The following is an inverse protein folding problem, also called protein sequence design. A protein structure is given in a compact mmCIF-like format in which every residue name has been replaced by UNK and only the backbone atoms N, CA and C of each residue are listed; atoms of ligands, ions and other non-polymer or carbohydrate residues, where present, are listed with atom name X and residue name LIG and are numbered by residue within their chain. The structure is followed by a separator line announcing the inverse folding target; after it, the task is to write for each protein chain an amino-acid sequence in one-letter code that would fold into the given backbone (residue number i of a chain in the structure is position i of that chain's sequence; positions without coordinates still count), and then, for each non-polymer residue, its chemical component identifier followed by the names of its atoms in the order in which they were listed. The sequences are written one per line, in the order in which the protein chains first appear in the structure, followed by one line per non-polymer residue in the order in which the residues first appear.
data_IF_906154139514
#
_entry.id   IF_906154139514
#
_cell.length_a   1.000
_cell.length_b   1.000
_cell.length_c   1.000
_cell.angle_alpha   90.00
_cell.angle_beta   90.00
_cell.angle_gamma   90.00
#
_symmetry.space_group_name_H-M   'P 1'
#
loop_
_entity.id
_entity.type
_entity.pdbx_description
1 polymer ?
#
# COMPACT_ATOMS: atom_id res chain seq x y z
N UNK A 1 -0.88 2.59 -26.16
CA UNK A 1 -2.05 2.44 -26.86
C UNK A 1 -2.98 2.75 -25.51
N UNK A 2 -4.47 3.46 -25.77
CA UNK A 2 -5.25 3.48 -24.92
C UNK A 2 -5.62 2.46 -23.86
N UNK A 3 -4.71 2.07 -22.91
CA UNK A 3 -4.83 0.38 -21.96
C UNK A 3 -6.21 0.15 -21.35
N UNK A 4 -7.17 0.83 -22.12
CA UNK A 4 -8.20 0.70 -21.71
C UNK A 4 -9.45 -0.55 -22.48
N UNK A 5 -9.14 -0.84 -23.94
CA UNK A 5 -9.55 -1.59 -25.04
C UNK A 5 -8.14 -2.65 -24.98
N UNK A 6 -8.90 -3.85 -24.94
CA UNK A 6 -7.94 -4.82 -25.69
C UNK A 6 -8.09 -4.98 -27.18
N UNK A 7 -7.02 -5.47 -27.82
CA UNK A 7 -6.35 -5.61 -29.17
C UNK A 7 -7.49 -5.86 -29.83
N UNK A 8 -7.94 -5.31 -31.28
CA UNK A 8 -9.23 -5.94 -31.70
C UNK A 8 -8.39 -6.51 -32.53
N UNK A 9 -8.84 -8.08 -33.18
CA UNK A 9 -8.57 -9.12 -33.52
C UNK A 9 -7.73 -9.08 -35.18
N UNK A 10 -8.29 -7.38 -35.45
CA UNK A 10 -7.36 -7.18 -37.29
C UNK A 10 -5.99 -6.78 -36.78
N UNK A 11 -6.17 -5.95 -35.51
CA UNK A 11 -4.27 -5.92 -34.82
C UNK A 11 -3.71 -7.31 -34.33
N UNK A 12 -4.01 -8.21 -33.77
CA UNK A 12 -3.52 -9.22 -33.51
C UNK A 12 -2.95 -9.81 -34.54
N UNK A 13 -3.78 -10.08 -36.11
CA UNK A 13 -3.66 -10.91 -36.74
C UNK A 13 -2.26 -9.80 -37.76
N UNK A 14 -2.19 -8.66 -37.89
CA UNK A 14 -1.51 -7.53 -38.13
C UNK A 14 -0.16 -7.28 -37.87
N UNK A 15 -0.26 -8.04 -36.16
CA UNK A 15 1.49 -7.51 -35.83
C UNK A 15 1.52 -8.57 -34.86
N UNK A 16 2.61 -8.19 -34.11
CA UNK A 16 2.90 -9.26 -32.56
C UNK A 16 1.72 -9.47 -31.68
N UNK A 17 0.93 -10.54 -32.16
CA UNK A 17 -0.16 -10.68 -31.10
C UNK A 17 0.16 -10.84 -29.49
N UNK A 18 1.38 -11.28 -29.45
CA UNK A 18 1.96 -11.99 -28.00
C UNK A 18 2.20 -10.98 -27.35
N UNK A 19 3.40 -10.02 -27.97
CA UNK A 19 3.54 -8.71 -27.66
C UNK A 19 2.39 -8.15 -27.17
N UNK A 20 1.20 -7.91 -27.70
CA UNK A 20 0.17 -7.10 -27.76
C UNK A 20 -0.83 -7.17 -26.46
N UNK A 21 -0.83 -8.75 -26.45
CA UNK A 21 -1.49 -9.24 -25.27
C UNK A 21 -1.12 -9.00 -24.16
N UNK A 22 0.59 -9.45 -23.63
CA UNK A 22 1.23 -9.33 -23.02
C UNK A 22 1.58 -7.60 -22.15
N UNK A 23 1.05 -6.77 -22.77
CA UNK A 23 0.99 -5.59 -22.50
C UNK A 23 -0.03 -5.34 -21.88
N UNK A 24 -1.19 -5.79 -21.97
CA UNK A 24 -2.77 -5.80 -21.64
C UNK A 24 -2.06 -6.11 -19.99
N UNK A 25 -0.97 -7.00 -19.55
CA UNK A 25 -1.36 -7.41 -18.73
C UNK A 25 -0.91 -6.29 -17.44
N UNK A 26 -0.09 -5.57 -17.73
CA UNK A 26 0.57 -4.10 -17.29
C UNK A 26 -1.04 -3.06 -16.70
N UNK A 27 -1.86 -3.96 -17.04
CA UNK A 27 -2.99 -2.97 -16.61
C UNK A 27 -3.99 -3.66 -16.02
N UNK A 28 -5.06 -2.64 -15.13
CA UNK A 28 -6.12 -3.13 -13.83
C UNK A 28 -7.14 -3.67 -15.15
N UNK A 29 -7.78 -4.71 -15.29
CA UNK A 29 -8.69 -5.63 -16.05
C UNK A 29 -10.24 -4.48 -15.96
N UNK A 30 -10.24 -3.89 -17.12
CA UNK A 30 -11.68 -3.15 -17.35
C UNK A 30 -12.88 -4.03 -17.73
N UNK A 31 -14.06 -3.57 -17.04
CA UNK A 31 -15.01 -4.01 -17.55
C UNK A 31 -15.49 -3.81 -19.23
N UNK A 32 -14.30 -2.71 -19.82
CA UNK A 32 -14.36 -2.33 -21.20
C UNK A 32 -13.79 -3.40 -22.33
N UNK A 33 -12.72 -4.35 -21.48
CA UNK A 33 -12.61 -5.02 -22.35
C UNK A 33 -13.29 -6.28 -22.88
N UNK A 34 -13.77 -6.19 -24.02
CA UNK A 34 -15.02 -6.88 -24.47
C UNK A 34 -14.22 -7.91 -26.15
N UNK A 35 -14.27 -9.46 -25.65
CA UNK A 35 -14.13 -10.23 -26.24
C UNK A 35 -14.76 -10.99 -27.46
N UNK A 36 -16.16 -9.77 -27.40
CA UNK A 36 -17.00 -9.96 -28.32
C UNK A 36 -16.88 -9.45 -29.83
N UNK A 37 -15.73 -8.93 -30.02
CA UNK A 37 -14.45 -8.77 -31.17
C UNK A 37 -14.22 -10.14 -31.93
N UNK A 38 -14.00 -11.37 -30.77
CA UNK A 38 -13.61 -12.72 -31.29
C UNK A 38 -14.60 -13.74 -31.78
N UNK A 39 -15.53 -12.77 -31.98
CA UNK A 39 -17.29 -14.24 -31.68
C UNK A 39 -17.64 -14.84 -32.74
N UNK A 40 -16.96 -14.80 -33.95
CA UNK A 40 -17.40 -15.13 -35.21
C UNK A 40 -16.62 -14.81 -36.58
N UNK A 41 -14.99 -15.14 -36.35
CA UNK A 41 -14.10 -14.87 -37.51
C UNK A 41 -13.52 -15.95 -37.58
N UNK A 42 -13.85 -16.02 -38.78
CA UNK A 42 -13.22 -17.80 -38.97
C UNK A 42 -11.37 -17.75 -39.07
N UNK A 43 -10.87 -16.26 -39.13
CA UNK A 43 -9.80 -15.94 -38.77
C UNK A 43 -9.27 -16.15 -37.40
N UNK A 44 -10.10 -16.48 -36.20
CA UNK A 44 -9.20 -16.71 -35.09
C UNK A 44 -8.24 -18.05 -35.36
N UNK A 45 -8.42 -18.98 -36.00
CA UNK A 45 -7.51 -19.50 -36.33
C UNK A 45 -6.47 -19.24 -37.23
N UNK A 46 -6.41 -18.33 -37.55
CA UNK A 46 -4.74 -17.85 -38.14
C UNK A 46 -4.33 -17.22 -36.83
N UNK A 47 -5.13 -16.96 -35.73
CA UNK A 47 -3.61 -16.54 -34.26
C UNK A 47 -3.39 -17.96 -33.87
N UNK A 48 -1.70 -17.85 -33.62
CA UNK A 48 -1.23 -18.71 -33.00
C UNK A 48 -1.53 -19.42 -31.64
N UNK A 49 -1.11 -20.39 -31.39
CA UNK A 49 -1.75 -21.18 -30.56
C UNK A 49 -1.45 -20.55 -28.94
N UNK A 50 -0.16 -19.87 -29.13
CA UNK A 50 0.03 -19.13 -27.53
C UNK A 50 -0.81 -18.14 -27.55
N UNK A 51 -0.55 -16.77 -28.59
CA UNK A 51 -1.81 -16.01 -28.80
C UNK A 51 -3.13 -16.24 -28.14
N UNK A 52 -3.69 -17.48 -28.67
CA UNK A 52 -4.98 -18.16 -27.77
C UNK A 52 -5.08 -18.27 -26.56
N UNK A 53 -3.83 -18.89 -26.18
CA UNK A 53 -3.91 -19.05 -24.53
C UNK A 53 -3.56 -17.88 -23.89
N UNK A 54 -2.90 -16.88 -24.63
CA UNK A 54 -2.78 -15.49 -23.67
C UNK A 54 -4.20 -15.15 -23.66
N UNK A 55 -5.05 -14.62 -24.68
CA UNK A 55 -6.05 -14.37 -24.34
C UNK A 55 -7.33 -14.30 -23.93
N UNK A 56 -7.16 -16.15 -23.23
CA UNK A 56 -7.77 -16.73 -22.84
C UNK A 56 -7.28 -16.60 -21.29
N UNK A 57 -5.83 -16.55 -20.80
CA UNK A 57 -5.48 -16.51 -19.70
C UNK A 57 -6.15 -14.73 -19.37
N UNK A 58 -5.83 -13.63 -20.57
CA UNK A 58 -6.46 -12.44 -19.44
C UNK A 58 -7.71 -12.38 -19.45
N UNK A 59 -8.72 -13.26 -20.31
CA UNK A 59 -10.34 -13.44 -19.58
C UNK A 59 -10.15 -13.82 -18.18
N UNK A 60 -9.33 -15.27 -18.12
CA UNK A 60 -9.27 -15.59 -16.98
C UNK A 60 -9.34 -14.70 -15.45
N UNK A 61 -8.01 -13.40 -16.24
CA UNK A 61 -7.66 -12.54 -14.93
C UNK A 61 -8.14 -11.76 -15.12
N UNK A 62 -9.71 -11.14 -15.82
CA UNK A 62 -10.54 -10.57 -15.74
C UNK A 62 -11.61 -10.73 -15.03
N UNK A 63 -11.87 -11.89 -14.97
CA UNK A 63 -12.98 -12.98 -14.10
C UNK A 63 -12.79 -12.70 -12.68
N UNK A 64 -11.27 -12.89 -12.54
CA UNK A 64 -11.14 -12.86 -10.92
C UNK A 64 -10.79 -11.37 -10.59
N UNK A 65 -10.33 -10.68 -11.12
CA UNK A 65 -10.51 -9.18 -10.65
C UNK A 65 -11.85 -8.93 -11.01
N UNK A 66 -12.99 -8.61 -11.52
CA UNK A 66 -14.07 -8.23 -11.90
C UNK A 66 -15.18 -9.11 -10.80
N UNK A 67 -14.72 -10.05 -10.47
CA UNK A 67 -15.58 -10.92 -9.58
C UNK A 67 -16.95 -11.45 -10.23
N UNK A 68 -16.91 -11.05 -11.38
CA UNK A 68 -17.89 -11.61 -12.89
C UNK A 68 -17.89 -12.37 -14.11
N UNK A 69 -17.95 -13.41 -13.59
CA UNK A 69 -18.50 -14.66 -14.77
C UNK A 69 -19.64 -14.05 -15.36
N UNK A 70 -19.14 -13.73 -16.43
CA UNK A 70 -20.40 -13.69 -17.73
C UNK A 70 -19.98 -14.41 -18.97
N UNK A 71 -20.32 -15.85 -18.73
CA UNK A 71 -19.95 -16.36 -20.14
C UNK A 71 -20.62 -15.37 -21.19
N UNK A 72 -21.75 -15.09 -21.02
CA UNK A 72 -22.30 -14.29 -22.12
C UNK A 72 -21.43 -13.35 -22.46
N UNK A 73 -20.37 -12.98 -22.48
CA UNK A 73 -18.91 -12.18 -23.02
C UNK A 73 -17.90 -12.66 -23.82
N UNK A 74 -17.74 -14.08 -23.50
CA UNK A 74 -16.76 -15.02 -24.05
C UNK A 74 -17.43 -15.62 -24.92
N UNK A 75 -16.70 -15.59 -26.35
CA UNK A 75 -17.03 -16.77 -27.36
C UNK A 75 -16.69 -18.21 -26.74
N UNK A 76 -17.86 -19.14 -27.64
CA UNK A 76 -17.27 -20.80 -27.17
C UNK A 76 -16.39 -21.35 -27.56
N UNK A 77 -15.85 -20.67 -28.70
CA UNK A 77 -14.10 -21.07 -29.22
C UNK A 77 -12.84 -20.72 -27.89
N UNK A 78 -13.08 -19.58 -27.52
CA UNK A 78 -12.17 -18.97 -26.77
C UNK A 78 -12.33 -19.56 -25.00
N UNK A 79 -13.79 -20.20 -24.97
CA UNK A 79 -14.23 -21.10 -23.69
C UNK A 79 -13.57 -22.28 -23.79
N UNK A 80 -13.49 -22.73 -25.01
CA UNK A 80 -13.08 -24.13 -24.92
C UNK A 80 -11.20 -24.25 -25.05
N UNK A 81 -10.72 -23.30 -25.34
CA UNK A 81 -9.16 -22.68 -24.89
C UNK A 81 -8.49 -23.25 -23.67
N UNK A 82 -6.79 -23.54 -23.97
CA UNK A 82 -6.15 -24.19 -22.48
C UNK A 82 -5.47 -22.75 -22.38
N UNK A 83 -5.84 -22.13 -21.02
CA UNK A 83 -4.85 -21.10 -20.99
C UNK A 83 -3.43 -21.35 -20.71
N UNK A 84 -3.39 -22.96 -20.00
CA UNK A 84 -2.11 -23.42 -19.80
C UNK A 84 -2.29 -24.78 -20.41
N UNK A 85 -1.38 -24.44 -21.66
CA UNK A 85 -1.44 -25.77 -22.38
C UNK A 85 -0.51 -27.07 -21.92
N UNK A 86 -0.14 -26.28 -20.53
CA UNK A 86 0.41 -27.86 -20.38
C UNK A 86 -0.63 -28.43 -18.85
N UNK A 87 -1.73 -28.30 -19.04
CA UNK A 87 -2.83 -28.78 -18.41
C UNK A 87 -4.03 -28.95 -18.96
N UNK A 88 -5.02 -29.96 -18.94
CA UNK A 88 -5.95 -30.20 -19.23
C UNK A 88 -7.50 -29.75 -19.22
N UNK A 89 -7.12 -28.29 -18.44
CA UNK A 89 -7.99 -27.01 -17.72
C UNK A 89 -8.67 -26.16 -19.59
N UNK A 90 -10.01 -26.38 -19.96
CA UNK A 90 -10.35 -25.13 -20.57
C UNK A 90 -10.52 -24.07 -19.77
N UNK A 91 -10.48 -23.01 -20.16
CA UNK A 91 -10.43 -22.12 -19.92
C UNK A 91 -12.36 -21.61 -18.87
N UNK A 92 -13.47 -22.16 -19.95
CA UNK A 92 -14.72 -22.54 -19.70
C UNK A 92 -14.50 -23.24 -17.39
N UNK A 93 -13.52 -24.15 -17.72
CA UNK A 93 -13.39 -24.90 -16.22
C UNK A 93 -12.66 -24.39 -15.50
N UNK A 94 -11.72 -23.37 -15.12
CA UNK A 94 -11.20 -22.33 -15.02
C UNK A 94 -11.92 -21.22 -14.26
N UNK A 95 -12.98 -20.77 -15.25
CA UNK A 95 -14.06 -19.69 -14.81
C UNK A 95 -14.66 -20.04 -13.71
N UNK A 96 -15.16 -21.26 -13.33
CA UNK A 96 -16.05 -21.65 -12.14
C UNK A 96 -15.20 -21.88 -11.29
N UNK A 97 -13.63 -21.43 -10.85
CA UNK A 97 -13.02 -21.43 -10.10
C UNK A 97 -12.95 -19.50 -9.88
N UNK A 98 -12.76 -18.73 -10.43
CA UNK A 98 -12.69 -17.29 -10.74
C UNK A 98 -12.59 -16.61 -9.40
N UNK A 99 -13.62 -16.89 -8.67
CA UNK A 99 -14.41 -16.06 -7.30
C UNK A 99 -13.09 -16.30 -6.56
N UNK A 100 -12.43 -17.30 -6.48
CA UNK A 100 -12.12 -18.12 -5.49
C UNK A 100 -10.43 -18.22 -5.58
N UNK A 101 -9.64 -17.09 -6.39
CA UNK A 101 -8.39 -17.25 -7.13
C UNK A 101 -8.10 -15.65 -7.18
N UNK A 102 -6.49 -15.43 -6.88
CA UNK A 102 -5.86 -14.89 -7.07
C UNK A 102 -4.75 -14.75 -8.00
N UNK A 103 -4.35 -13.67 -8.56
CA UNK A 103 -3.14 -13.42 -9.61
C UNK A 103 -1.93 -12.78 -8.91
N UNK A 104 -0.63 -12.87 -9.07
CA UNK A 104 0.27 -12.44 -8.65
C UNK A 104 1.83 -12.63 -9.81
N UNK A 105 2.51 -11.34 -9.96
CA UNK A 105 3.54 -11.53 -11.18
C UNK A 105 4.87 -11.44 -9.82
N UNK A 106 5.71 -12.45 -10.69
CA UNK A 106 7.16 -12.46 -9.99
C UNK A 106 8.19 -12.53 -11.34
N UNK A 107 9.27 -11.95 -11.03
CA UNK A 107 10.44 -12.29 -11.67
C UNK A 107 10.85 -13.71 -11.78
N UNK A 108 11.37 -14.05 -13.89
CA UNK A 108 11.57 -15.41 -13.75
C UNK A 108 13.34 -14.69 -14.55
N UNK A 109 13.74 -15.40 -14.40
CA UNK A 109 15.40 -15.25 -14.98
C UNK A 109 15.31 -16.09 -16.62
N UNK A 110 15.96 -15.16 -17.35
CA UNK A 110 15.87 -15.48 -19.15
C UNK A 110 17.46 -16.55 -18.81
N UNK A 111 16.89 -17.94 -19.90
CA UNK A 111 18.26 -19.05 -19.80
C UNK A 111 18.51 -19.19 -21.25
N UNK A 112 19.27 -19.42 -21.71
CA UNK A 112 19.93 -20.00 -22.78
C UNK A 112 19.72 -19.48 -23.92
N UNK A 113 19.81 -18.11 -23.84
CA UNK A 113 19.97 -16.73 -24.72
C UNK A 113 18.69 -16.37 -24.68
N UNK A 114 17.34 -16.18 -23.86
CA UNK A 114 16.65 -15.90 -23.95
C UNK A 114 15.92 -14.87 -23.03
N UNK A 115 15.48 -13.93 -23.18
CA UNK A 115 15.07 -12.56 -22.34
C UNK A 115 14.52 -13.09 -20.99
N UNK A 116 14.48 -12.13 -20.09
CA UNK A 116 14.29 -12.60 -18.38
C UNK A 116 12.62 -11.67 -18.95
N UNK A 117 11.49 -12.30 -18.20
CA UNK A 117 10.42 -12.09 -18.33
C UNK A 117 9.59 -12.06 -16.66
N UNK A 118 8.28 -11.26 -16.48
CA UNK A 118 7.94 -11.17 -15.37
C UNK A 118 6.15 -11.86 -15.57
N UNK A 119 6.74 -13.29 -14.91
CA UNK A 119 5.73 -14.42 -15.76
C UNK A 119 4.38 -14.27 -14.23
N UNK A 120 3.41 -15.17 -14.36
CA UNK A 120 2.25 -14.90 -13.75
C UNK A 120 1.83 -16.12 -13.06
N UNK A 121 1.55 -16.11 -11.54
CA UNK A 121 1.38 -17.21 -10.71
C UNK A 121 -0.44 -17.07 -10.27
N UNK A 122 -1.20 -18.26 -10.31
CA UNK A 122 -2.39 -18.00 -10.10
C UNK A 122 -2.87 -19.04 -9.10
N UNK A 123 -3.30 -18.29 -8.37
CA UNK A 123 -3.50 -19.29 -6.77
C UNK A 123 -4.97 -19.31 -6.66
N UNK A 124 -5.60 -20.82 -6.96
CA UNK A 124 -7.09 -21.09 -6.78
C UNK A 124 -7.10 -21.89 -5.38
N UNK A 125 -8.15 -21.25 -4.10
CA UNK A 125 -8.65 -22.07 -3.05
C UNK A 125 -8.85 -23.34 -3.30
N UNK A 126 -9.07 -23.49 -4.15
CA UNK A 126 -9.43 -25.15 -4.31
C UNK A 126 -8.51 -26.00 -5.29
N UNK A 127 -8.22 -27.21 -4.90
CA UNK A 127 -7.23 -28.26 -5.16
C UNK A 127 -8.06 -28.75 -6.88
N UNK A 128 -7.08 -28.49 -7.69
CA UNK A 128 -7.23 -29.70 -9.28
C UNK A 128 -6.78 -30.67 -9.26
N UNK A 129 -7.04 -31.50 -9.96
CA UNK A 129 -6.39 -32.70 -10.00
C UNK A 129 -5.66 -32.79 -10.81
N UNK A 130 -4.54 -31.74 -11.23
CA UNK A 130 -3.38 -31.34 -12.31
C UNK A 130 -3.02 -29.66 -11.83
N UNK A 131 -1.72 -28.93 -11.85
CA UNK A 131 -1.70 -28.04 -11.84
C UNK A 131 0.23 -27.61 -12.16
N UNK A 132 0.02 -26.59 -11.82
CA UNK A 132 1.59 -26.32 -12.24
C UNK A 132 2.59 -26.45 -11.24
N UNK A 133 2.35 -26.93 -10.39
CA UNK A 133 3.91 -27.60 -8.93
C UNK A 133 5.01 -27.91 -9.92
N UNK A 134 4.46 -29.04 -10.74
CA UNK A 134 5.78 -30.40 -11.29
C UNK A 134 6.80 -28.59 -12.31
N UNK A 135 6.29 -27.66 -12.40
CA UNK A 135 6.96 -26.97 -13.62
C UNK A 135 7.83 -26.00 -12.54
N UNK A 136 7.71 -25.77 -11.19
CA UNK A 136 8.30 -24.86 -9.94
C UNK A 136 9.31 -25.68 -9.22
N UNK A 137 10.65 -25.50 -8.82
CA UNK A 137 11.65 -25.58 -8.31
C UNK A 137 11.10 -25.20 -7.23
N UNK A 138 11.22 -25.90 -5.94
CA UNK A 138 11.35 -26.14 -4.53
C UNK A 138 9.88 -26.08 -4.02
N UNK A 139 8.44 -26.66 -5.03
CA UNK A 139 7.36 -26.30 -4.47
C UNK A 139 6.90 -27.21 -3.55
N UNK A 140 8.02 -27.87 -2.56
CA UNK A 140 7.66 -28.30 -1.31
C UNK A 140 7.40 -27.35 -0.18
N UNK A 141 7.96 -26.09 -0.49
CA UNK A 141 7.77 -25.22 0.74
C UNK A 141 6.52 -23.97 0.49
N UNK A 142 5.06 -24.24 -0.64
CA UNK A 142 4.28 -23.62 -0.56
C UNK A 142 2.67 -24.82 0.08
N UNK A 143 1.65 -24.23 0.46
CA UNK A 143 1.08 -24.89 1.06
C UNK A 143 0.06 -25.83 -0.13
N UNK A 144 0.12 -27.06 0.23
CA UNK A 144 -0.69 -27.94 -0.53
C UNK A 144 -2.25 -28.16 -0.38
N UNK A 145 -2.61 -27.47 -0.15
CA UNK A 145 -4.52 -26.77 0.22
C UNK A 145 -5.58 -26.15 -0.96
N UNK A 146 -4.26 -25.40 -1.70
CA UNK A 146 -4.30 -24.63 -3.03
C UNK A 146 -3.85 -25.05 -4.43
N UNK A 147 -4.39 -24.81 -5.65
CA UNK A 147 -3.64 -25.26 -6.55
C UNK A 147 -2.90 -23.73 -7.25
N UNK A 148 -1.90 -23.92 -8.18
CA UNK A 148 -1.10 -23.18 -8.59
C UNK A 148 -1.11 -23.29 -9.58
N UNK A 149 -1.29 -22.08 -10.85
CA UNK A 149 -1.76 -21.82 -12.18
C UNK A 149 -0.21 -21.24 -12.65
N UNK A 150 0.74 -21.63 -13.71
CA UNK A 150 1.71 -20.23 -14.11
C UNK A 150 1.44 -20.90 -15.47
N UNK A 151 1.73 -19.75 -16.82
CA UNK A 151 2.34 -20.17 -17.89
C UNK A 151 3.81 -20.59 -17.89
N UNK A 152 4.30 -21.74 -18.73
CA UNK A 152 5.33 -21.55 -18.71
C UNK A 152 5.98 -20.71 -19.60
N UNK A 153 7.38 -20.15 -19.80
CA UNK A 153 7.83 -19.58 -21.13
C UNK A 153 7.68 -20.33 -22.09
N UNK A 154 8.01 -20.52 -23.25
CA UNK A 154 7.58 -20.52 -24.02
C UNK A 154 9.21 -21.16 -24.48
N UNK A 155 9.80 -21.30 -23.76
CA UNK A 155 11.76 -21.74 -24.16
C UNK A 155 11.83 -22.43 -23.41
N UNK A 156 11.08 -23.04 -22.09
CA UNK A 156 11.51 -23.72 -20.91
C UNK A 156 11.10 -24.68 -21.14
N UNK A 157 11.48 -25.86 -21.52
CA UNK A 157 11.23 -27.34 -21.04
C UNK A 157 11.67 -27.68 -19.55
N UNK A 158 12.16 -27.45 -18.69
CA UNK A 158 13.12 -27.36 -17.35
C UNK A 158 11.93 -26.81 -16.22
N UNK A 159 12.00 -27.04 -15.12
CA UNK A 159 11.21 -26.70 -13.84
C UNK A 159 11.93 -25.22 -13.99
N UNK A 160 11.06 -23.93 -13.69
CA UNK A 160 11.45 -22.55 -13.49
C UNK A 160 11.90 -22.79 -11.78
N UNK A 161 13.43 -22.71 -12.41
CA UNK A 161 14.56 -21.87 -11.11
C UNK A 161 14.15 -20.94 -10.59
N UNK A 162 14.60 -20.84 -9.34
CA UNK A 162 14.49 -19.58 -8.64
C UNK A 162 13.32 -19.25 -7.64
N UNK A 163 13.09 -18.57 -6.65
CA UNK A 163 12.24 -19.13 -5.56
C UNK A 163 11.34 -17.80 -5.30
N UNK A 164 11.45 -16.81 -6.21
CA UNK A 164 10.84 -15.95 -6.17
C UNK A 164 9.57 -15.60 -6.43
N UNK A 165 8.85 -16.70 -6.74
CA UNK A 165 7.49 -17.07 -7.16
C UNK A 165 6.78 -17.17 -6.09
N UNK A 166 7.55 -17.86 -4.53
CA UNK A 166 6.83 -18.47 -3.61
C UNK A 166 6.44 -17.26 -2.52
N UNK A 167 7.10 -15.79 -2.76
CA UNK A 167 5.89 -15.02 -1.77
C UNK A 167 4.90 -14.28 -2.98
N UNK A 168 5.40 -14.52 -4.13
CA UNK A 168 4.01 -14.43 -4.78
C UNK A 168 2.26 -14.96 -4.78
N UNK A 169 2.96 -16.08 -4.56
CA UNK A 169 1.80 -17.59 -4.49
C UNK A 169 0.99 -17.29 -2.95
N UNK A 170 1.91 -16.73 -1.85
CA UNK A 170 1.58 -16.98 -0.59
C UNK A 170 0.62 -15.37 -0.67
N UNK A 171 1.01 -14.47 -0.98
CA UNK A 171 0.82 -13.74 -1.65
C UNK A 171 -0.86 -13.24 -2.39
N UNK A 172 -0.88 -14.04 -3.27
CA UNK A 172 -1.69 -14.30 -4.12
C UNK A 172 -2.85 -15.14 -3.28
N UNK A 173 -2.54 -16.08 -2.43
CA UNK A 173 -3.24 -16.95 -1.76
C UNK A 173 -4.35 -15.99 -0.80
N UNK A 174 -3.46 -14.77 -0.16
CA UNK A 174 -4.35 -13.93 0.69
C UNK A 174 -5.05 -12.97 -0.04
N UNK A 175 -4.37 -12.79 -0.94
CA UNK A 175 -5.84 -12.31 -1.57
C UNK A 175 -6.69 -12.43 -2.19
N UNK A 176 -6.89 -13.80 -2.26
CA UNK A 176 -8.18 -14.42 -2.28
C UNK A 176 -9.51 -14.29 -1.79
N UNK A 177 -9.39 -13.87 -0.70
CA UNK A 177 -10.28 -13.29 0.46
C UNK A 177 -10.97 -11.79 0.08
N UNK A 178 -9.87 -10.91 -0.58
CA UNK A 178 -9.55 -9.64 -0.56
C UNK A 178 -9.95 -8.91 -2.35
N UNK A 179 -11.35 -8.80 -2.85
CA UNK A 179 -10.94 -8.44 -4.09
C UNK A 179 -10.29 -7.54 -4.41
N UNK A 180 -9.93 -6.12 -3.83
CA UNK A 180 -9.10 -4.99 -4.14
C UNK A 180 -7.63 -5.49 -3.91
N UNK A 181 -7.01 -6.02 -3.15
CA UNK A 181 -5.93 -6.58 -2.80
C UNK A 181 -5.74 -7.85 -4.30
N UNK A 182 -6.98 -8.61 -4.76
CA UNK A 182 -6.36 -9.23 -5.86
C UNK A 182 -6.31 -8.62 -7.15
N UNK A 183 -6.44 -7.05 -7.44
CA UNK A 183 -6.62 -6.83 -8.09
C UNK A 183 -5.28 -5.92 -8.36
N UNK A 184 -5.25 -5.04 -7.38
CA UNK A 184 -3.41 -4.14 -6.79
C UNK A 184 -2.47 -5.20 -7.15
N UNK A 185 -2.77 -6.63 -6.21
CA UNK A 185 -1.33 -7.64 -6.51
C UNK A 185 -0.98 -8.40 -7.96
N UNK A 186 -2.19 -7.77 -8.71
CA UNK A 186 -2.11 -8.43 -10.18
C UNK A 186 -1.44 -7.76 -11.36
N UNK A 187 -1.79 -6.48 -11.03
CA UNK A 187 -2.06 -5.39 -11.90
C UNK A 187 -0.51 -4.18 -11.45
N UNK A 188 -0.63 -4.25 -10.64
CA UNK A 188 0.29 -2.75 -9.68
C UNK A 188 1.86 -3.89 -9.12
N UNK A 189 2.07 -4.75 -8.78
CA UNK A 189 3.09 -5.15 -8.12
C UNK A 189 3.92 -6.17 -8.71
N UNK A 190 4.93 -6.04 -8.54
CA UNK A 190 6.17 -7.42 -9.11
C UNK A 190 6.71 -7.84 -8.05
N UNK A 191 6.49 -9.09 -7.55
CA UNK A 191 6.66 -9.53 -6.31
C UNK A 191 7.69 -10.62 -6.21
N UNK A 192 9.06 -10.39 -5.61
CA UNK A 192 10.49 -11.31 -5.38
C UNK A 192 10.78 -11.22 -4.00
N UNK A 193 10.78 -12.55 -4.00
CA UNK A 193 11.18 -12.84 -2.52
C UNK A 193 11.32 -14.74 -2.73
N UNK A 194 11.59 -15.13 -1.56
CA UNK A 194 11.33 -16.54 -0.83
C UNK A 194 10.40 -16.64 0.18
N UNK A 195 9.20 -16.88 1.05
CA UNK A 195 8.68 -16.88 1.60
C UNK A 195 9.01 -18.67 1.93
N UNK A 196 9.16 -18.37 3.36
CA UNK A 196 9.17 -19.84 4.39
C UNK A 196 7.59 -20.05 5.42
N UNK A 197 7.65 -21.32 5.80
CA UNK A 197 6.65 -21.55 6.34
C UNK A 197 5.80 -20.98 7.80
N UNK A 198 7.00 -20.26 7.82
CA UNK A 198 6.77 -19.05 9.28
C UNK A 198 6.03 -17.92 8.39
N UNK A 199 5.77 -17.28 7.36
CA UNK A 199 5.86 -16.29 6.77
C UNK A 199 6.70 -14.75 6.61
N UNK A 200 7.98 -15.59 6.83
CA UNK A 200 9.14 -14.81 7.10
C UNK A 200 9.65 -14.17 5.62
N UNK A 201 10.13 -13.20 4.94
CA UNK A 201 10.30 -12.77 3.49
C UNK A 201 11.93 -12.65 3.40
N UNK A 202 12.26 -14.22 2.58
CA UNK A 202 13.65 -14.65 2.48
C UNK A 202 14.48 -13.71 1.59
N UNK A 203 15.38 -13.35 1.74
CA UNK A 203 16.37 -13.20 0.14
C UNK A 203 16.79 -13.71 -1.11
N UNK A 204 16.36 -13.06 -2.26
CA UNK A 204 16.72 -13.78 -3.26
C UNK A 204 17.88 -12.67 -3.84
N UNK A 205 18.33 -13.70 -4.79
CA UNK A 205 19.84 -12.64 -6.21
C UNK A 205 18.58 -11.78 -6.66
N UNK A 206 19.25 -10.48 -6.69
CA UNK A 206 18.67 -9.61 -7.51
C UNK A 206 18.98 -9.90 -9.12
N UNK A 207 20.05 -10.25 -9.55
CA UNK A 207 19.90 -10.68 -10.92
C UNK A 207 19.72 -10.11 -12.19
N UNK A 208 18.53 -10.31 -12.98
CA UNK A 208 18.10 -9.57 -13.85
C UNK A 208 16.72 -8.48 -13.42
N UNK A 209 16.14 -8.72 -12.47
CA UNK A 209 15.54 -7.74 -11.64
C UNK A 209 15.69 -6.38 -12.07
N UNK A 210 16.88 -5.96 -12.19
CA UNK A 210 16.91 -4.46 -12.29
C UNK A 210 16.43 -4.39 -13.83
N UNK A 211 16.67 -4.73 -14.45
CA UNK A 211 16.54 -5.22 -16.09
C UNK A 211 15.18 -5.44 -16.75
N UNK A 212 14.02 -5.96 -15.95
CA UNK A 212 12.78 -6.05 -16.20
C UNK A 212 12.30 -4.39 -15.36
N UNK A 213 12.55 -4.48 -14.11
CA UNK A 213 12.17 -2.87 -13.78
C UNK A 213 12.00 -1.66 -15.29
N UNK A 214 12.92 -2.23 -15.60
CA UNK A 214 13.11 -0.81 -16.64
C UNK A 214 11.46 -1.18 -17.77
N UNK A 215 11.71 -2.01 -18.13
CA UNK A 215 10.42 -2.56 -18.75
C UNK A 215 9.21 -2.76 -18.43
N UNK A 216 8.57 -2.16 -17.12
CA UNK A 216 7.41 -2.46 -16.46
C UNK A 216 7.38 -0.95 -15.94
N UNK A 217 6.05 -0.34 -15.44
CA UNK A 217 5.56 0.51 -14.78
C UNK A 217 4.90 -0.23 -13.30
N UNK A 218 4.70 -1.58 -13.00
CA UNK A 218 4.89 -2.06 -11.79
C UNK A 218 5.76 -1.52 -10.10
N UNK A 219 5.16 -0.99 -8.99
CA UNK A 219 5.53 -1.58 -8.34
C UNK A 219 7.01 -2.65 -7.91
N UNK A 220 7.76 -2.67 -7.18
CA UNK A 220 8.83 -3.72 -7.10
C UNK A 220 8.60 -4.18 -5.23
N UNK A 221 8.19 -5.56 -4.77
CA UNK A 221 8.14 -6.29 -3.42
C UNK A 221 9.40 -6.97 -3.25
N UNK A 222 10.30 -6.89 -2.54
CA UNK A 222 11.40 -6.88 -2.64
C UNK A 222 11.39 -7.67 -0.92
N UNK A 223 12.91 -8.79 -0.60
CA UNK A 223 12.82 -8.68 0.71
C UNK A 223 14.03 -7.63 1.88
N UNK A 224 14.04 -7.22 3.06
CA UNK A 224 14.49 -6.26 3.56
C UNK A 224 15.74 -6.35 3.32
N UNK A 225 17.00 -7.28 3.16
CA UNK A 225 18.08 -6.94 3.04
C UNK A 225 18.57 -7.18 1.68
N UNK A 226 17.91 -7.09 0.83
CA UNK A 226 18.35 -6.60 -0.28
C UNK A 226 17.65 -5.51 -1.34
N UNK A 227 16.94 -4.78 -0.84
CA UNK A 227 16.08 -3.62 -1.10
C UNK A 227 17.07 -2.55 -1.63
N UNK A 228 18.01 -2.11 -0.60
CA UNK A 228 18.41 -1.26 -0.99
C UNK A 228 19.29 -1.29 -2.37
N UNK A 229 20.38 -2.47 -2.51
CA UNK A 229 21.03 -2.72 -3.68
C UNK A 229 20.17 -2.75 -5.11
N UNK A 230 18.84 -3.76 -4.52
CA UNK A 230 18.04 -3.41 -5.78
C UNK A 230 17.41 -2.17 -6.30
N UNK A 231 17.11 -1.08 -5.18
CA UNK A 231 16.60 0.23 -5.55
C UNK A 231 17.99 1.25 -6.06
N UNK A 232 18.88 1.06 -5.65
CA UNK A 232 19.82 1.79 -6.76
C UNK A 232 20.13 1.10 -8.12
N UNK A 233 20.16 -0.13 -8.57
CA UNK A 233 20.48 -0.61 -9.56
C UNK A 233 18.88 -0.62 -10.60
N UNK A 234 17.87 -0.66 -9.92
CA UNK A 234 16.44 -0.41 -10.76
C UNK A 234 16.49 1.42 -11.15
N UNK A 235 17.03 2.35 -10.38
CA UNK A 235 16.61 3.73 -10.65
C UNK A 235 17.86 4.23 -11.57
N UNK A 236 18.79 3.48 -11.37
CA UNK A 236 19.75 3.72 -12.71
C UNK A 236 19.23 3.18 -13.89
N UNK A 237 18.37 2.22 -14.44
CA UNK A 237 17.64 2.09 -15.36
C UNK A 237 16.11 2.32 -15.64
N UNK A 238 15.98 2.58 -14.54
CA UNK A 238 14.43 3.52 -14.57
C UNK A 238 14.23 4.05 -13.01
N UNK A 239 14.40 5.56 -13.36
CA UNK A 239 14.11 6.36 -12.08
C UNK A 239 12.68 6.10 -11.22
N UNK A 240 12.32 6.08 -12.11
CA UNK A 240 10.23 5.91 -11.59
C UNK A 240 10.13 4.55 -11.27
N UNK A 241 10.95 3.79 -11.32
CA UNK A 241 10.88 2.49 -10.46
C UNK A 241 10.57 2.54 -8.52
N UNK A 242 9.52 2.49 -8.24
CA UNK A 242 9.03 2.55 -6.88
C UNK A 242 9.80 0.76 -6.49
N UNK A 243 10.31 0.55 -5.18
CA UNK A 243 10.98 -0.52 -4.72
C UNK A 243 10.43 -0.19 -3.06
N UNK A 244 9.33 -1.51 -2.55
CA UNK A 244 9.15 -1.31 -1.42
C UNK A 244 9.65 -2.82 -0.58
N UNK A 245 10.42 -2.65 0.69
CA UNK A 245 11.03 -3.75 1.42
C UNK A 245 9.97 -4.17 2.54
N UNK A 246 9.82 -5.70 2.54
CA UNK A 246 9.13 -6.43 3.36
C UNK A 246 10.29 -7.62 3.83
N UNK A 247 10.22 -7.39 5.25
CA UNK A 247 10.99 -8.64 6.32
C UNK A 247 9.98 -9.59 6.59
N UNK A 248 8.57 -9.76 6.89
CA UNK A 248 7.54 -10.45 6.92
C UNK A 248 6.66 -10.67 5.40
N UNK A 249 5.34 -11.86 5.16
CA UNK A 249 4.20 -11.35 4.56
C UNK A 249 3.53 -10.84 4.89
N UNK A 250 3.47 -10.74 6.23
CA UNK A 250 2.95 -9.29 6.91
C UNK A 250 3.07 -7.93 6.41
N UNK A 251 3.87 -7.69 6.32
CA UNK A 251 4.82 -6.57 5.99
C UNK A 251 4.66 -6.09 4.07
N UNK A 252 4.47 -7.53 3.32
CA UNK A 252 4.10 -7.37 2.19
C UNK A 252 2.76 -7.17 1.69
N UNK A 253 1.82 -7.80 2.56
CA UNK A 253 0.04 -7.52 2.40
C UNK A 253 0.06 -6.04 2.88
N UNK A 254 0.70 -5.85 3.41
CA UNK A 254 0.37 -4.07 4.20
C UNK A 254 0.97 -3.06 2.74
N UNK A 255 2.08 -3.39 2.43
CA UNK A 255 2.60 -2.68 1.18
C UNK A 255 1.40 -2.74 0.13
N UNK A 256 1.22 -3.85 -0.77
CA UNK A 256 0.27 -4.07 -1.67
C UNK A 256 -0.82 -3.71 -1.51
N UNK A 257 -1.52 -3.34 -0.02
CA UNK A 257 -2.93 -2.83 -0.04
C UNK A 257 -2.53 -1.92 0.30
N UNK A 258 -1.61 -0.89 0.79
CA UNK A 258 -1.76 0.48 1.14
C UNK A 258 -1.13 1.12 0.20
N UNK A 259 -0.23 0.52 -0.42
CA UNK A 259 -0.13 1.18 -1.92
C UNK A 259 -0.45 1.08 -3.08
N UNK A 260 -1.59 0.88 -3.68
CA UNK A 260 -1.77 0.47 -4.93
C UNK A 260 -3.09 1.35 -5.26
N UNK A 261 -2.99 2.84 -4.50
CA UNK A 261 -4.20 3.83 -4.41
C UNK A 261 -3.30 4.88 -5.09
N UNK A 262 -3.82 5.73 -6.30
CA UNK A 262 -3.82 7.38 -6.50
C UNK A 262 -3.49 8.02 -5.27
N UNK A 263 -3.13 8.94 -5.23
CA UNK A 263 -2.41 10.83 -4.09
C UNK A 263 -4.04 10.42 -3.43
N UNK A 264 -4.58 9.78 -2.66
CA UNK A 264 -5.97 9.83 -1.87
C UNK A 264 -5.82 11.69 -1.31
N UNK A 265 -6.60 12.50 -1.95
CA UNK A 265 -6.78 13.98 -1.48
C UNK A 265 -7.08 14.11 -0.26
N UNK A 266 -6.77 13.85 0.51
CA UNK A 266 -7.05 14.49 1.80
C UNK A 266 -7.56 15.67 1.99
N UNK A 267 -8.54 15.95 1.94
CA UNK A 267 -8.15 17.66 2.71
C UNK A 267 -8.08 18.20 4.12
N UNK A 268 -7.50 19.36 3.91
CA UNK A 268 -6.90 19.97 5.42
C UNK A 268 -7.87 20.11 6.06
N UNK A 269 -7.83 19.93 7.22
CA UNK A 269 -8.94 19.68 8.61
C UNK A 269 -9.12 21.57 8.84
N UNK A 270 -10.21 22.00 8.11
CA UNK A 270 -10.98 23.74 8.24
C UNK A 270 -11.99 23.68 9.67
N UNK A 271 -12.33 22.67 10.84
CA UNK A 271 -13.36 22.72 11.20
C UNK A 271 -13.05 22.10 12.32
N UNK A 272 -12.03 21.97 13.00
CA UNK A 272 -11.65 21.59 14.72
C UNK A 272 -11.90 21.81 15.99
N UNK A 273 -13.16 20.67 16.37
CA UNK A 273 -13.68 21.31 17.19
C UNK A 273 -13.02 21.13 18.32
N UNK A 274 -11.90 19.67 18.87
CA UNK A 274 -11.08 19.46 19.67
C UNK A 274 -9.57 18.63 18.79
N UNK A 275 -8.23 19.28 19.68
CA UNK A 275 -7.62 18.81 18.97
C UNK A 275 -6.84 18.41 20.40
N UNK A 276 -6.70 16.87 20.43
CA UNK A 276 -5.98 15.77 21.56
C UNK A 276 -3.97 16.14 21.03
N UNK A 277 -3.56 16.12 21.96
CA UNK A 277 -1.73 17.07 21.64
C UNK A 277 -1.05 16.04 22.58
N UNK A 278 0.11 14.65 22.24
CA UNK A 278 0.70 14.38 22.98
C UNK A 278 2.00 15.04 23.30
N UNK A 279 2.10 15.71 24.63
CA UNK A 279 3.36 16.45 25.36
C UNK A 279 4.56 15.77 25.17
N UNK A 280 5.51 15.60 24.21
CA UNK A 280 7.38 15.28 24.39
C UNK A 280 7.92 15.74 24.85
N UNK A 281 9.54 15.95 24.93
CA UNK A 281 10.42 16.54 25.36
C UNK A 281 11.10 18.07 24.66
N UNK A 282 10.41 18.22 23.50
CA UNK A 282 10.48 19.29 21.93
C UNK A 282 9.07 19.90 22.49
N UNK A 283 9.18 21.33 22.51
CA UNK A 283 7.99 22.12 22.31
C UNK A 283 7.36 22.64 21.15
N UNK A 284 8.23 22.48 19.43
CA UNK A 284 7.79 23.17 18.74
C UNK A 284 6.62 22.42 17.78
N UNK A 285 6.49 20.83 18.20
CA UNK A 285 5.53 20.09 17.54
C UNK A 285 4.03 20.35 17.95
N UNK A 286 4.05 20.54 19.36
CA UNK A 286 3.07 21.16 20.87
C UNK A 286 2.69 22.23 20.70
N UNK A 287 3.51 23.54 19.99
CA UNK A 287 2.97 24.80 19.18
C UNK A 287 2.34 24.99 17.73
N UNK A 288 3.40 24.14 16.62
CA UNK A 288 2.92 24.52 15.32
C UNK A 288 1.56 23.71 15.10
N UNK A 289 1.04 22.73 15.34
CA UNK A 289 -0.02 22.06 15.10
C UNK A 289 -1.34 22.53 15.27
N UNK A 290 -1.20 22.72 16.99
CA UNK A 290 -2.08 23.76 16.96
C UNK A 290 -2.62 25.00 16.50
N UNK A 291 -1.28 25.79 16.29
CA UNK A 291 -1.34 27.15 15.72
C UNK A 291 -1.72 26.93 14.24
N UNK A 292 -1.21 25.73 13.54
CA UNK A 292 -1.39 25.58 12.20
C UNK A 292 -3.40 24.70 12.08
N UNK A 293 -3.87 24.40 12.92
CA UNK A 293 -5.28 23.70 12.97
C UNK A 293 -5.98 24.58 13.64
N UNK A 294 -5.81 25.77 14.41
CA UNK A 294 -6.97 26.42 14.91
C UNK A 294 -7.92 25.73 15.76
N UNK A 295 -7.71 24.82 16.68
CA UNK A 295 -8.70 24.00 17.02
C UNK A 295 -9.80 25.25 18.07
N UNK A 296 -11.02 24.81 18.69
CA UNK A 296 -12.02 25.49 19.61
C UNK A 296 -11.25 25.00 21.03
N UNK A 297 -11.09 23.83 20.97
CA UNK A 297 -9.80 23.01 21.96
C UNK A 297 -8.90 22.25 21.71
N UNK A 298 -7.49 22.52 22.94
CA UNK A 298 -6.78 22.02 22.74
C UNK A 298 -6.40 21.38 24.09
N UNK A 299 -6.31 19.77 23.97
CA UNK A 299 -5.99 18.91 25.48
C UNK A 299 -4.36 17.99 24.89
N UNK A 300 -3.67 18.77 26.14
CA UNK A 300 -2.83 18.55 26.24
C UNK A 300 -2.09 17.15 27.25
N UNK A 301 -1.84 16.33 26.83
CA UNK A 301 -1.63 14.76 27.29
C UNK A 301 -0.39 14.77 27.43
N UNK A 302 0.29 14.32 29.00
CA UNK A 302 1.14 14.96 29.67
C UNK A 302 1.64 13.83 30.81
N UNK A 303 2.93 13.28 30.71
CA UNK A 303 4.03 12.48 31.49
C UNK A 303 3.83 12.97 32.82
N UNK A 304 4.60 12.50 33.88
CA UNK A 304 5.05 13.21 34.73
C UNK A 304 6.53 13.82 34.30
N UNK A 305 7.11 13.60 33.76
CA UNK A 305 8.30 14.19 33.10
C UNK A 305 8.07 15.32 32.52
N UNK A 306 6.97 15.30 31.68
CA UNK A 306 6.50 16.18 30.51
C UNK A 306 5.60 17.32 31.03
N UNK A 307 4.97 17.10 32.15
CA UNK A 307 4.65 18.21 32.77
C UNK A 307 4.94 19.64 32.89
N UNK A 308 6.17 20.03 32.91
CA UNK A 308 6.58 21.41 33.31
C UNK A 308 6.35 22.17 31.74
N UNK A 309 6.36 21.18 30.57
CA UNK A 309 6.15 21.37 28.80
C UNK A 309 4.72 21.76 29.03
N UNK A 310 3.72 20.76 29.35
CA UNK A 310 2.64 20.96 29.53
C UNK A 310 2.02 22.47 30.17
N UNK A 311 2.57 23.06 31.39
CA UNK A 311 2.24 23.60 31.89
C UNK A 311 2.76 25.27 31.28
N UNK A 312 3.90 25.29 31.10
CA UNK A 312 4.21 26.36 29.66
C UNK A 312 3.37 26.12 28.85
N UNK A 313 3.21 25.55 28.06
CA UNK A 313 2.08 25.31 27.06
C UNK A 313 0.82 25.99 27.16
N UNK A 314 0.09 25.19 28.36
CA UNK A 314 -0.91 25.60 28.90
C UNK A 314 -0.84 27.07 28.69
N UNK A 315 0.50 28.58 29.67
CA UNK A 315 0.35 29.47 29.82
C UNK A 315 0.62 29.77 28.33
N UNK A 316 1.13 29.60 27.44
CA UNK A 316 1.33 29.87 26.20
C UNK A 316 0.15 30.44 25.54
N UNK A 317 -0.83 29.20 25.27
CA UNK A 317 -1.95 29.31 24.63
C UNK A 317 -2.97 29.91 25.30
N UNK A 318 -3.48 30.09 26.91
CA UNK A 318 -4.41 30.84 27.57
C UNK A 318 -4.36 32.11 27.46
N UNK A 319 -3.11 33.71 26.68
CA UNK A 319 -2.86 34.20 26.94
C UNK A 319 -2.99 35.10 25.42
N UNK A 320 -3.72 34.29 24.22
CA UNK A 320 -3.75 34.16 22.93
C UNK A 320 -5.40 35.38 23.46
N UNK A 321 -5.07 36.12 23.13
CA UNK A 321 -6.46 37.45 23.90
C UNK A 321 -7.18 37.44 22.48
N UNK A 322 -6.58 36.91 21.38
CA UNK A 322 -7.49 36.73 19.46
C UNK A 322 -8.28 35.46 19.36
N UNK A 323 -7.47 34.28 20.09
CA UNK A 323 -8.14 33.15 19.97
C UNK A 323 -8.77 32.32 20.93
N UNK A 324 -10.37 32.65 20.94
CA UNK A 324 -11.08 31.97 21.66
C UNK A 324 -10.67 30.15 21.61
N UNK A 325 -9.43 29.79 22.69
CA UNK A 325 -8.79 28.04 22.32
C UNK A 325 -8.90 28.12 24.23
N UNK A 326 -9.65 26.97 24.35
CA UNK A 326 -9.72 26.00 25.42
C UNK A 326 -9.06 25.17 25.54
N UNK A 327 -7.55 25.60 26.93
CA UNK A 327 -6.66 24.37 26.96
C UNK A 327 -6.71 23.38 28.04
N UNK A 328 -7.47 22.50 28.18
CA UNK A 328 -6.98 21.63 28.99
C UNK A 328 -5.98 20.44 28.88
N UNK A 329 -5.56 19.91 30.56
CA UNK A 329 -4.25 19.20 30.39
C UNK A 329 -4.94 18.09 30.93
N UNK A 330 -4.06 16.80 30.54
CA UNK A 330 -4.27 15.45 31.27
C UNK A 330 -3.22 14.67 31.51
N UNK A 331 -2.59 14.12 32.71
CA UNK A 331 -1.97 12.95 32.99
C UNK A 331 -1.91 11.75 32.16
N UNK A 332 -1.19 11.22 31.64
CA UNK A 332 -0.99 9.86 31.36
C UNK A 332 0.35 9.15 31.61
N UNK A 333 0.67 7.61 32.12
CA UNK A 333 1.71 7.66 32.39
C UNK A 333 2.34 7.04 30.48
N UNK A 334 3.71 7.60 30.60
CA UNK A 334 4.83 7.22 29.45
C UNK A 334 5.24 5.98 29.21
N UNK A 335 5.21 4.96 30.34
CA UNK A 335 5.89 3.80 30.29
C UNK A 335 4.87 2.66 30.35
N UNK A 336 3.42 3.17 30.17
CA UNK A 336 2.63 2.09 30.42
C UNK A 336 1.17 1.79 29.40
N UNK A 337 1.68 1.02 28.19
CA UNK A 337 0.78 1.18 27.37
C UNK A 337 -0.47 1.00 27.05
N UNK A 338 -0.95 -0.23 27.69
CA UNK A 338 -2.38 -0.31 27.87
C UNK A 338 -3.49 0.46 29.25
N UNK A 339 -2.35 1.35 30.27
CA UNK A 339 -3.45 1.90 30.69
C UNK A 339 -3.53 3.31 30.41
N UNK A 340 -2.17 3.80 29.73
CA UNK A 340 -2.55 4.70 28.97
C UNK A 340 -3.61 4.70 27.57
N UNK A 341 -3.44 3.63 26.72
CA UNK A 341 -4.11 3.19 25.97
C UNK A 341 -6.29 3.80 26.64
N UNK A 342 -6.74 2.78 27.37
CA UNK A 342 -7.87 3.34 28.37
C UNK A 342 -8.57 4.50 28.45
N UNK A 343 -7.30 5.50 29.26
CA UNK A 343 -7.28 6.90 29.62
C UNK A 343 -7.64 7.35 28.03
N UNK A 344 -6.39 7.31 27.50
CA UNK A 344 -7.17 8.13 26.03
C UNK A 344 -8.52 7.54 25.16
N UNK A 345 -8.56 6.37 25.09
CA UNK A 345 -9.81 5.83 24.86
C UNK A 345 -10.96 6.56 25.31
N UNK A 346 -11.46 6.55 26.58
CA UNK A 346 -12.36 7.05 27.43
C UNK A 346 -12.39 8.29 27.44
N UNK A 347 -11.65 9.35 27.35
CA UNK A 347 -11.37 10.97 26.72
C UNK A 347 -11.89 10.56 25.19
N UNK A 348 -11.64 10.12 23.96
CA UNK A 348 -11.21 10.65 22.80
C UNK A 348 -12.88 10.27 22.55
N UNK A 349 -13.47 8.88 23.16
CA UNK A 349 -14.95 8.73 23.18
C UNK A 349 -16.03 9.51 23.99
N UNK A 350 -15.44 10.76 24.40
CA UNK A 350 -16.26 11.81 24.82
C UNK A 350 -16.53 12.87 23.47
N UNK A 351 -16.12 12.65 22.32
CA UNK A 351 -15.54 13.78 21.43
C UNK A 351 -16.35 13.20 20.55
N UNK A 352 -17.07 13.87 19.26
CA UNK A 352 -17.05 13.52 17.90
C UNK A 352 -15.85 13.75 17.27
N UNK A 353 -15.66 12.08 16.68
CA UNK A 353 -15.20 11.92 15.79
C UNK A 353 -14.77 12.73 14.21
N UNK A 354 -15.69 13.14 13.73
CA UNK A 354 -15.75 13.60 12.57
C UNK A 354 -14.95 15.22 12.72
N UNK A 355 -14.92 15.48 13.92
CA UNK A 355 -14.49 17.31 13.94
C UNK A 355 -13.45 17.06 14.99
N UNK A 356 -12.88 16.38 16.05
CA UNK A 356 -11.65 16.16 16.44
C UNK A 356 -10.56 15.22 16.24
N UNK A 357 -9.51 15.61 16.58
CA UNK A 357 -8.14 15.31 15.46
C UNK A 357 -7.26 14.99 16.72
N UNK A 358 -6.26 13.87 16.48
CA UNK A 358 -5.19 13.44 17.46
C UNK A 358 -3.82 13.85 16.81
N UNK A 359 -2.89 14.82 17.37
CA UNK A 359 -1.57 14.60 16.94
C UNK A 359 -0.28 14.01 17.99
N UNK A 360 0.02 13.28 17.40
CA UNK A 360 0.63 11.84 17.91
C UNK A 360 2.26 12.64 17.50
N UNK A 361 2.91 13.88 16.65
CA UNK A 361 4.50 14.17 16.95
C UNK A 361 4.86 14.27 17.83
N UNK A 362 4.11 14.84 19.06
CA UNK A 362 4.72 14.30 20.48
C UNK A 362 4.65 13.57 21.02
N UNK A 363 5.00 13.57 22.48
CA UNK A 363 5.23 12.52 23.09
C UNK A 363 6.18 11.73 22.68
N UNK A 364 6.09 10.09 23.45
CA UNK A 364 7.22 8.96 23.45
C UNK A 364 6.70 7.91 22.47
N UNK A 365 7.38 7.40 22.04
CA UNK A 365 7.01 5.81 20.83
C UNK A 365 5.71 5.09 21.51
N UNK A 366 5.53 4.79 22.93
CA UNK A 366 4.57 4.61 23.75
C UNK A 366 3.73 4.98 23.70
N UNK A 367 3.54 6.37 24.24
CA UNK A 367 2.52 7.00 23.62
C UNK A 367 1.87 7.27 22.52
N UNK A 368 2.18 7.62 21.40
CA UNK A 368 1.92 7.43 20.22
C UNK A 368 1.50 6.20 20.03
N UNK A 369 1.86 5.31 20.44
CA UNK A 369 1.17 3.90 20.04
C UNK A 369 -0.03 3.75 21.03
N UNK A 370 -0.14 4.58 22.23
CA UNK A 370 -1.67 3.99 22.61
C UNK A 370 -2.63 5.15 22.24
N UNK A 371 -2.51 5.96 21.53
CA UNK A 371 -3.13 6.98 21.11
C UNK A 371 -3.53 6.24 20.01
N UNK A 372 -2.67 5.62 18.99
CA UNK A 372 -3.06 5.17 18.07
C UNK A 372 -4.35 4.14 18.27
N UNK A 373 -4.05 3.05 18.89
CA UNK A 373 -5.02 2.28 19.22
C UNK A 373 -6.56 2.72 20.11
N UNK A 374 -6.09 3.89 20.43
CA UNK A 374 -7.57 4.54 21.47
C UNK A 374 -8.11 5.53 19.82
N UNK A 375 -7.45 5.81 18.94
CA UNK A 375 -7.93 6.75 18.13
C UNK A 375 -8.62 5.41 16.97
N UNK A 376 -7.81 4.49 16.42
CA UNK A 376 -8.71 3.34 15.90
C UNK A 376 -9.67 3.21 16.39
N UNK A 377 -9.91 2.81 17.93
CA UNK A 377 -10.69 2.05 18.30
C UNK A 377 -12.36 3.40 18.40
N UNK A 378 -11.84 4.50 18.23
CA UNK A 378 -13.16 5.73 18.04
C UNK A 378 -13.27 6.21 16.89
N UNK A 379 -12.41 5.24 15.78
CA UNK A 379 -12.83 5.73 14.65
C UNK A 379 -12.29 7.43 13.75
N UNK A 380 -11.22 7.98 15.18
CA UNK A 380 -11.05 9.53 15.19
C UNK A 380 -9.87 9.67 14.17
N UNK A 381 -9.20 10.76 13.28
CA UNK A 381 -8.30 10.69 12.31
C UNK A 381 -7.25 11.37 13.04
N UNK A 382 -5.78 10.69 13.42
CA UNK A 382 -4.71 11.38 13.77
C UNK A 382 -4.14 11.78 12.69
N UNK A 383 -3.42 12.82 12.82
CA UNK A 383 -2.26 13.82 12.17
C UNK A 383 -0.57 13.60 12.63
N UNK A 384 0.21 13.83 12.22
CA UNK A 384 1.32 13.95 12.66
C UNK A 384 2.08 14.80 11.14
N UNK A 385 3.59 15.26 11.97
CA UNK A 385 4.75 16.01 11.16
C UNK A 385 5.75 15.62 10.98
N UNK A 386 6.32 15.16 9.67
CA UNK A 386 7.22 14.05 9.27
C UNK A 386 8.25 15.40 9.71
N UNK A 387 9.18 15.28 10.21
CA UNK A 387 11.09 15.66 10.34
C UNK A 387 11.26 16.93 9.19
N UNK A 388 10.81 15.88 8.00
CA UNK A 388 11.27 16.61 6.65
C UNK A 388 10.24 17.43 6.05
N UNK A 389 8.71 16.92 6.64
CA UNK A 389 7.89 17.81 6.28
C UNK A 389 7.92 19.65 5.69
N UNK A 390 7.30 20.28 4.48
CA UNK A 390 6.88 21.86 4.42
C UNK A 390 6.01 22.04 5.65
N UNK A 391 6.57 23.80 5.58
CA UNK A 391 5.76 24.59 7.19
C UNK A 391 3.87 23.86 7.08
N UNK A 392 3.75 24.05 5.78
CA UNK A 392 2.07 23.65 5.95
C UNK A 392 1.62 22.06 5.69
N UNK A 393 2.17 21.44 5.54
CA UNK A 393 2.48 19.96 5.32
C UNK A 393 1.94 18.80 6.39
N UNK A 394 1.01 17.82 6.57
CA UNK A 394 1.04 17.26 7.60
C UNK A 394 0.76 15.85 7.05
N UNK A 395 1.03 15.09 7.67
CA UNK A 395 0.03 13.51 7.46
C UNK A 395 -1.14 12.68 8.06
N UNK A 396 -1.82 12.75 7.63
CA UNK A 396 -3.36 12.27 8.12
C UNK A 396 -3.24 10.95 8.19
N UNK A 397 -3.89 10.01 9.07
CA UNK A 397 -4.06 8.72 9.33
C UNK A 397 -5.90 8.26 9.77
N UNK A 398 -6.73 8.65 9.04
CA UNK A 398 -8.55 7.86 8.97
C UNK A 398 -8.23 6.50 9.36
N UNK A 399 -9.25 6.28 10.13
CA UNK A 399 -9.79 5.28 10.71
C UNK A 399 -10.99 4.86 10.43
N UNK A 400 -12.09 5.88 9.89
CA UNK A 400 -13.11 6.15 9.64
C UNK A 400 -14.34 4.63 9.69
N UNK A 401 -13.11 3.61 8.30
CA UNK A 401 -13.86 2.82 8.28
C UNK A 401 -14.03 1.58 9.18
N UNK A 402 -13.89 1.49 10.43
CA UNK A 402 -14.19 0.90 11.79
C UNK A 402 -12.77 0.18 11.86
N UNK A 403 -13.31 -1.12 12.98
CA UNK A 403 -12.01 -1.72 13.62
C UNK A 403 -11.30 -2.94 12.83
N UNK A 404 -11.82 -3.56 11.74
CA UNK A 404 -11.35 -3.98 10.97
C UNK A 404 -10.82 -3.83 9.96
N UNK A 405 -11.51 -2.15 9.26
CA UNK A 405 -10.67 -2.28 8.05
C UNK A 405 -9.24 -1.27 8.25
N UNK A 406 -8.53 -1.06 7.61
CA UNK A 406 -7.02 -0.35 7.47
C UNK A 406 -7.28 0.96 7.27
N UNK A 407 -6.86 1.59 8.26
CA UNK A 407 -6.16 3.29 8.06
C UNK A 407 -5.88 3.47 7.05
N UNK A 408 -6.55 4.39 6.48
CA UNK A 408 -6.05 5.31 4.86
C UNK A 408 -5.53 6.39 5.66
N UNK A 409 -3.97 6.75 5.08
CA UNK A 409 -3.12 7.52 5.01
C UNK A 409 -2.54 7.96 3.52
N UNK A 410 -2.24 9.32 4.19
CA UNK A 410 -1.48 10.84 2.92
C UNK A 410 -1.38 12.05 3.50
N UNK A 411 -0.65 12.66 2.70
CA UNK A 411 -0.68 13.96 3.37
C UNK A 411 -1.73 15.01 2.66
N UNK A 412 -1.39 16.03 3.93
CA UNK A 412 -2.18 17.23 3.32
C UNK A 412 -1.62 19.04 3.51
N UNK A 413 -1.87 19.43 2.92
CA UNK A 413 -1.18 20.85 2.81
C UNK A 413 -2.42 21.95 2.96
N UNK A 414 -2.16 22.80 3.92
CA UNK A 414 -2.94 24.31 4.41
C UNK A 414 -2.14 24.54 5.74
N UNK A 415 -3.38 25.62 5.89
CA UNK A 415 -2.97 26.51 7.33
C UNK A 415 -4.32 27.26 7.51
N UNK A 416 -4.82 27.05 8.79
CA UNK A 416 -5.89 28.01 9.12
C UNK A 416 -5.50 29.01 10.20
N UNK A 417 -4.05 28.94 10.32
CA UNK A 417 -3.82 30.43 10.75
C UNK A 417 -4.13 31.73 10.71
N UNK A 418 -5.08 32.47 11.23
CA UNK A 418 -5.65 33.89 10.59
C UNK A 418 -4.35 34.54 10.30
N UNK A 419 -3.19 35.25 10.41
CA UNK A 419 -2.16 35.50 10.88
C UNK A 419 -0.66 34.94 10.80
N UNK A 420 -0.55 33.75 9.43
CA UNK A 420 0.43 32.65 9.22
C UNK A 420 1.82 33.21 9.13
N UNK A 421 2.23 34.83 8.69
CA UNK A 421 3.17 35.68 8.44
C UNK A 421 3.75 36.48 9.65
N UNK A 422 3.05 36.32 11.12
CA UNK A 422 3.52 36.24 12.62
C UNK A 422 4.04 35.18 13.11
N UNK A 423 4.05 33.87 12.92
CA UNK A 423 4.52 33.33 13.16
C UNK A 423 5.64 32.89 12.72
N UNK A 424 6.56 32.79 13.69
CA UNK A 424 7.69 31.84 13.01
C UNK A 424 8.41 30.93 12.74
N UNK A 425 7.79 30.64 11.77
CA UNK A 425 7.12 29.18 11.52
C UNK A 425 8.96 28.34 11.13
N UNK A 426 9.70 29.05 10.88
CA UNK A 426 11.21 28.61 10.96
C UNK A 426 12.04 28.25 12.27
N UNK A 427 11.40 29.12 13.36
CA UNK A 427 11.91 28.49 14.87
C UNK A 427 10.89 27.22 15.06
N UNK A 428 9.39 27.11 14.20
CA UNK A 428 8.95 25.74 14.77
C UNK A 428 9.50 24.66 13.96
N UNK A 429 9.82 24.57 12.37
CA UNK A 429 10.14 23.51 11.59
C UNK A 429 11.74 23.65 11.56
N UNK A 430 12.68 24.45 12.21
CA UNK A 430 13.79 24.08 12.06
C UNK A 430 14.90 22.83 12.41
N UNK A 431 15.48 22.93 11.36
CA UNK A 431 15.76 21.61 11.10
C UNK A 431 16.51 20.46 11.98
N UNK A 432 16.43 20.86 13.22
CA UNK A 432 16.67 20.19 14.73
C UNK A 432 15.38 20.31 15.71
N UNK A 433 15.29 19.09 16.11
CA UNK A 433 14.49 18.98 16.94
C UNK A 433 15.21 19.57 18.77
N UNK A 434 15.36 19.95 19.20
CA UNK A 434 15.80 20.73 20.44
C UNK A 434 15.38 20.64 20.86
N UNK A 435 15.65 19.03 21.95
CA UNK A 435 15.44 18.40 23.03
C UNK A 435 15.98 19.43 23.94
N UNK A 436 15.52 19.99 24.90
CA UNK A 436 15.73 20.71 25.79
C UNK A 436 16.50 20.02 26.35
N UNK A 437 18.27 20.23 27.01
CA UNK A 437 18.87 20.04 27.96
C UNK A 437 19.09 20.65 28.57
N UNK A 438 18.62 21.77 28.62
CA UNK A 438 18.76 23.08 29.62
C UNK A 438 17.64 23.24 30.46
N UNK A 439 17.24 24.50 30.96
CA UNK A 439 16.15 24.57 31.42
C UNK A 439 15.35 24.99 30.95
N UNK A 440 13.98 24.92 30.70
CA UNK A 440 12.94 25.65 30.20
C UNK A 440 12.84 26.47 29.89
N UNK A 441 13.00 27.36 28.71
CA UNK A 441 12.38 29.04 28.62
C UNK A 441 11.36 29.51 29.15
N UNK A 442 11.53 30.85 29.51
CA UNK A 442 10.38 31.66 30.19
C UNK A 442 9.15 31.84 29.20
N UNK A 443 8.18 32.04 29.68
CA UNK A 443 7.12 32.63 29.15
C UNK A 443 7.49 33.36 27.98
N UNK A 444 7.68 34.51 28.30
CA UNK A 444 8.74 35.76 27.64
C UNK A 444 9.03 35.11 26.22
N UNK A 445 10.09 34.59 26.99
CA UNK A 445 11.72 34.09 25.55
C UNK A 445 10.55 33.58 24.87
N UNK A 446 9.62 32.26 25.09
CA UNK A 446 8.66 31.72 24.28
C UNK A 446 8.01 32.22 22.91
N UNK A 447 7.06 32.98 23.94
CA UNK A 447 6.43 34.52 23.16
C UNK A 447 7.49 35.01 21.58
N UNK A 448 8.79 35.26 22.16
CA UNK A 448 9.77 36.09 21.34
C UNK A 448 10.21 35.37 20.42
N UNK A 449 10.00 33.77 20.62
CA UNK A 449 10.67 33.42 19.49
C UNK A 449 9.75 32.07 18.62
N UNK A 450 8.27 32.46 18.79
CA UNK A 450 7.42 31.97 18.44
C UNK A 450 6.48 33.13 17.31
N UNK A 451 6.77 34.21 18.09
CA UNK A 451 6.03 35.13 17.50
C UNK A 451 7.43 36.52 16.73
N UNK A 452 6.73 36.84 15.65
CA UNK A 452 7.32 38.04 14.57
C UNK A 452 7.08 39.56 15.18
#
# INVERSE_FOLDING_TARGET
MNAQVLPSLQKLLMGDAQLMLWECFEHEPSPSWDFRACYSSPRVSELDIRAQALLAELALWQAIALDAVTDDRLPSWLLAVRPFPHLDYSLRELLEHAHHAAMAVFPLAGCNGQPSELARIYVLAHRLRQDSRRLLAFSENVATDCSLLVQPPSWSAAPLEGRSWQLAAEMAKIAIADRAMRVRLGSYWAVSGACDGKGDVLSVAIGNKAELAARTTRYWLVPNDVWQEFAVAAAARNPAVAVYAASSLRDAVIYVRDHGVFEQHFEFPTSVSVLHQLVGGALPPALSVPLLIQPRELCLYYSPQTKPQADLLQAFFADQKHVALIVTTQEIPSNHLALSEVLLRNQFGQRDPATALVNITGGNRLMGQAAMLAAKAQGMKMIYRDINAEPDELEVIDFAQGPVDLPRNGKVHGNNCPQPQRVNWGYLYGSAPRQFTGPLPSLAELRSAVWR
#
